data_IF_505646894170
#
_entry.id   IF_505646894170
#
_cell.length_a   1.000
_cell.length_b   1.000
_cell.length_c   1.000
_cell.angle_alpha   90.00
_cell.angle_beta   90.00
_cell.angle_gamma   90.00
#
_symmetry.space_group_name_H-M   'P 1'
#
loop_
_entity.id
_entity.type
_entity.pdbx_description
1 polymer ?
#
# COMPACT_ATOMS: atom_id res chain seq x y z
N UNK A 1 -15.68 4.54 -1.44
CA UNK A 1 -14.32 5.52 -2.29
C UNK A 1 -13.49 5.39 -1.55
N UNK A 2 -12.24 5.69 -2.25
CA UNK A 2 -10.76 5.76 -1.36
C UNK A 2 -10.18 7.22 -1.57
N UNK A 3 -10.45 8.33 -0.94
CA UNK A 3 -10.13 9.17 -1.47
C UNK A 3 -8.90 9.67 -0.56
N UNK A 4 -7.83 9.38 -0.39
CA UNK A 4 -6.24 9.84 -0.42
C UNK A 4 -5.74 10.16 -1.61
N UNK A 5 -4.60 11.50 -1.74
CA UNK A 5 -3.77 11.53 -2.44
C UNK A 5 -2.63 10.05 -2.58
N UNK A 6 -1.75 10.30 -3.24
CA UNK A 6 -0.56 10.19 -3.49
C UNK A 6 0.14 9.75 -2.18
N UNK A 7 -0.01 10.70 -1.49
CA UNK A 7 0.96 10.64 -0.05
C UNK A 7 0.32 10.12 1.49
N UNK A 8 -1.02 9.38 1.16
CA UNK A 8 -1.65 8.73 1.75
C UNK A 8 -2.60 10.30 2.73
N UNK A 9 -2.94 11.52 2.17
CA UNK A 9 -3.25 12.44 2.67
C UNK A 9 -4.83 12.31 2.51
N UNK A 10 -6.18 12.62 3.50
CA UNK A 10 -7.01 12.25 3.23
C UNK A 10 -7.62 12.00 4.55
N UNK A 11 -9.11 11.93 4.41
CA UNK A 11 -10.18 11.73 3.20
C UNK A 11 -10.25 13.13 2.62
N UNK A 12 -9.63 13.29 1.34
CA UNK A 12 -10.42 14.53 0.54
C UNK A 12 -11.40 15.08 0.15
N UNK A 13 -12.11 16.10 -0.25
CA UNK A 13 -13.73 16.17 -1.08
C UNK A 13 -13.79 15.39 -2.28
N UNK A 14 -14.40 14.92 -2.99
CA UNK A 14 -15.11 14.19 -3.90
C UNK A 14 -14.75 14.96 -5.01
N UNK A 15 -14.69 16.36 -4.90
CA UNK A 15 -14.27 17.28 -5.89
C UNK A 15 -12.42 17.50 -6.29
N UNK A 16 -12.02 16.70 -5.43
CA UNK A 16 -10.34 16.82 -5.75
C UNK A 16 -10.14 15.37 -6.39
N UNK A 17 -11.13 14.92 -6.76
CA UNK A 17 -11.06 13.56 -7.87
C UNK A 17 -10.08 14.43 -9.22
N UNK A 18 -9.32 13.84 -9.92
CA UNK A 18 -9.11 13.98 -11.06
C UNK A 18 -10.08 13.95 -12.47
N UNK A 19 -10.33 14.88 -13.37
CA UNK A 19 -11.37 14.74 -14.13
C UNK A 19 -11.13 13.48 -15.05
N UNK A 20 -9.54 13.18 -15.21
CA UNK A 20 -9.19 12.57 -16.30
C UNK A 20 -8.36 11.47 -15.97
N UNK A 21 -8.21 10.01 -16.13
CA UNK A 21 -7.29 8.84 -15.55
C UNK A 21 -5.69 9.48 -15.33
N UNK A 22 -5.65 10.05 -16.40
CA UNK A 22 -3.98 10.82 -16.12
C UNK A 22 -3.35 11.31 -15.30
N UNK A 23 -5.07 12.32 -14.22
CA UNK A 23 -4.58 13.03 -12.94
C UNK A 23 -4.09 12.12 -12.33
N UNK A 24 -4.40 10.74 -12.40
CA UNK A 24 -4.72 10.39 -10.70
C UNK A 24 -2.76 10.17 -10.58
N UNK A 25 -2.57 10.36 -9.29
CA UNK A 25 -1.42 10.15 -8.53
C UNK A 25 -0.93 9.26 -8.32
N UNK A 26 0.96 9.18 -8.39
CA UNK A 26 1.58 8.10 -7.73
C UNK A 26 1.11 7.51 -6.59
N UNK A 27 1.17 6.54 -6.14
CA UNK A 27 1.31 5.85 -4.79
C UNK A 27 2.31 5.26 -4.71
N UNK A 28 3.38 5.31 -4.01
CA UNK A 28 5.00 4.02 -4.13
C UNK A 28 4.78 3.13 -3.13
N UNK A 29 3.78 3.46 -2.13
CA UNK A 29 3.27 2.24 -1.15
C UNK A 29 2.26 1.37 -2.06
N UNK A 30 0.98 1.60 -2.73
CA UNK A 30 0.32 1.00 -3.29
C UNK A 30 1.26 -0.51 -4.32
N UNK A 31 2.51 0.37 -4.61
CA UNK A 31 3.51 0.17 -5.95
C UNK A 31 4.02 -1.34 -4.64
N UNK A 32 4.26 -0.55 -3.76
CA UNK A 32 5.31 -1.89 -3.00
C UNK A 32 4.24 -3.04 -2.51
N UNK A 33 3.37 -2.80 -2.24
CA UNK A 33 2.45 -3.70 -1.72
C UNK A 33 1.77 -4.62 -2.83
N UNK A 34 1.70 -4.34 -4.28
CA UNK A 34 1.34 -5.01 -5.48
C UNK A 34 2.29 -6.16 -5.79
N UNK A 35 3.85 -5.56 -5.30
CA UNK A 35 5.24 -6.27 -5.11
C UNK A 35 5.11 -7.31 -4.41
N UNK A 36 4.48 -6.96 -3.05
CA UNK A 36 4.48 -8.27 -1.71
C UNK A 36 3.40 -8.88 -1.74
N UNK A 37 2.54 -8.82 -2.81
CA UNK A 37 1.23 -9.93 -3.11
C UNK A 37 1.88 -10.99 -4.24
N UNK A 38 2.93 -10.41 -5.19
CA UNK A 38 3.11 -11.06 -6.23
C UNK A 38 4.49 -12.58 -5.53
N UNK A 39 4.59 -11.83 -4.72
CA UNK A 39 5.74 -11.70 -3.61
C UNK A 39 4.98 -13.28 -2.52
N UNK A 40 3.59 -13.76 -2.65
CA UNK A 40 3.07 -14.08 -1.79
C UNK A 40 3.23 -14.17 -0.57
N UNK A 41 3.26 -12.70 0.00
CA UNK A 41 3.76 -12.58 1.36
C UNK A 41 2.17 -11.74 2.14
N UNK A 42 1.72 -11.01 0.74
CA UNK A 42 0.50 -10.72 1.47
C UNK A 42 -0.55 -11.31 0.77
N UNK A 43 -1.36 -12.11 0.96
CA UNK A 43 -2.65 -12.75 0.54
C UNK A 43 -3.64 -12.06 -0.25
N UNK A 44 -3.92 -12.29 -1.62
CA UNK A 44 -5.23 -11.34 -1.93
C UNK A 44 -6.46 -11.70 -0.97
N UNK A 45 -7.38 -10.71 -0.89
CA UNK A 45 -8.91 -10.23 -0.70
C UNK A 45 -9.22 -9.91 -1.39
N UNK A 46 -10.15 -10.40 -2.44
CA UNK A 46 -10.84 -10.08 -3.16
C UNK A 46 -11.88 -9.51 -2.82
N UNK A 47 -12.57 -9.62 -1.25
CA UNK A 47 -13.86 -8.72 -0.81
C UNK A 47 -13.32 -7.91 -0.43
N UNK A 48 -12.60 -7.41 0.08
CA UNK A 48 -11.51 -6.03 0.63
C UNK A 48 -11.86 -5.31 -0.41
N UNK A 49 -12.44 -4.17 -0.48
CA UNK A 49 -12.04 -3.13 -1.26
C UNK A 49 -10.71 -1.91 -1.08
N UNK A 50 -10.48 -1.85 -1.65
CA UNK A 50 -8.66 -1.08 -1.50
C UNK A 50 -7.95 -1.91 -0.89
N UNK A 51 -8.01 -2.86 -0.90
CA UNK A 51 -7.09 -3.39 0.11
C UNK A 51 -5.42 -3.41 -0.03
N UNK A 52 -4.95 -2.84 -1.62
CA UNK A 52 -3.26 -2.50 -1.91
C UNK A 52 -3.16 -1.05 -1.05
N UNK A 53 -4.47 0.19 -0.60
CA UNK A 53 -4.53 1.05 -0.29
C UNK A 53 -4.33 0.90 1.34
N UNK A 54 -4.95 0.17 1.91
CA UNK A 54 -4.82 -0.40 3.32
C UNK A 54 -3.86 -0.75 3.72
N UNK A 55 -3.14 -1.55 3.22
CA UNK A 55 -2.10 -1.80 3.49
C UNK A 55 -0.49 -0.66 3.16
N UNK A 56 -0.77 -0.29 2.20
CA UNK A 56 0.33 1.05 1.87
C UNK A 56 -0.20 2.12 2.87
N UNK A 57 -1.37 2.23 3.33
CA UNK A 57 -1.28 3.52 4.81
C UNK A 57 -0.73 2.81 6.07
N UNK A 58 -1.01 1.72 5.79
CA UNK A 58 -0.52 0.72 7.15
C UNK A 58 1.07 0.73 6.87
N UNK A 59 1.43 0.63 5.74
CA UNK A 59 3.07 0.62 5.44
C UNK A 59 3.42 2.00 5.92
N UNK A 60 2.99 2.67 5.32
CA UNK A 60 3.38 4.58 5.31
C UNK A 60 3.83 4.86 6.54
N UNK A 61 2.95 4.32 7.45
CA UNK A 61 3.28 4.89 8.90
C UNK A 61 4.35 4.32 9.88
N UNK A 62 5.18 3.00 8.83
CA UNK A 62 6.44 2.40 9.79
C UNK A 62 7.72 3.34 8.84
N UNK A 63 8.78 2.38 9.43
CA UNK A 63 10.24 3.15 8.94
C UNK A 63 10.53 2.50 8.34
N UNK A 64 10.40 2.65 6.71
CA UNK A 64 11.02 2.17 5.46
C UNK A 64 12.28 2.94 4.79
N UNK A 65 13.20 2.63 4.37
CA UNK A 65 14.09 3.59 3.75
C UNK A 65 13.11 4.57 2.29
N UNK A 66 14.14 5.60 1.93
CA UNK A 66 13.65 6.10 0.39
C UNK A 66 13.61 5.43 -0.11
N UNK A 67 12.23 5.34 -1.03
CA UNK A 67 12.05 4.72 -2.53
C UNK A 67 11.20 5.64 -3.40
N UNK A 68 10.73 5.01 -4.48
CA UNK A 68 9.49 5.05 -5.50
C UNK A 68 8.75 4.06 -6.11
N UNK A 69 7.62 4.62 -6.62
CA UNK A 69 7.56 3.40 -7.85
C UNK A 69 8.26 2.66 -8.33
N UNK A 70 9.05 3.15 -9.00
CA UNK A 70 10.21 3.57 -10.12
C UNK A 70 11.04 2.16 -9.11
N UNK A 71 11.61 2.19 -8.22
CA UNK A 71 12.40 1.63 -7.44
C UNK A 71 12.09 1.29 -5.86
N UNK A 72 11.63 -0.03 -5.82
CA UNK A 72 11.32 -1.08 -4.64
C UNK A 72 12.04 -1.68 -3.99
N UNK A 73 13.00 -1.56 -3.92
CA UNK A 73 14.13 -2.58 -3.99
C UNK A 73 14.82 -2.12 -2.68
N UNK A 74 14.95 -0.65 -2.38
CA UNK A 74 15.27 0.06 -0.95
C UNK A 74 14.27 -0.59 -0.20
N UNK A 75 12.99 -0.13 -0.36
CA UNK A 75 11.92 -0.50 1.12
C UNK A 75 11.56 -2.38 1.05
N UNK A 76 11.75 -3.47 0.08
CA UNK A 76 11.19 -4.16 0.09
C UNK A 76 11.68 -5.41 1.39
N UNK A 77 13.06 -4.89 1.43
CA UNK A 77 13.20 -5.99 3.00
C UNK A 77 12.66 -5.52 4.31
N UNK A 78 12.52 -4.22 4.37
CA UNK A 78 12.26 -4.09 5.36
C UNK A 78 10.28 -4.04 5.38
N UNK A 79 9.82 -3.99 4.05
CA UNK A 79 8.36 -3.80 4.17
C UNK A 79 7.80 -5.87 4.33
N UNK A 80 8.77 -6.66 3.74
CA UNK A 80 8.49 -7.71 3.70
C UNK A 80 8.56 -8.40 5.08
N UNK A 81 9.86 -8.02 5.55
CA UNK A 81 9.98 -8.27 7.55
C UNK A 81 8.53 -7.59 8.42
N UNK A 82 8.13 -6.97 7.77
CA UNK A 82 7.08 -5.84 8.33
C UNK A 82 5.74 -6.90 7.94
N UNK A 83 5.52 -7.58 7.01
CA UNK A 83 4.08 -7.98 6.38
C UNK A 83 4.21 -9.47 6.84
N UNK A 84 5.35 -10.06 7.69
CA UNK A 84 5.25 -10.76 8.20
C UNK A 84 5.17 -11.39 9.52
N UNK A 85 5.35 -10.46 10.08
CA UNK A 85 5.52 -9.95 11.81
C UNK A 85 4.05 -9.95 12.57
N UNK A 86 3.72 -10.16 13.52
CA UNK A 86 2.51 -9.98 14.13
C UNK A 86 1.87 -8.49 14.49
N UNK A 87 2.95 -7.73 14.23
CA UNK A 87 2.20 -6.46 13.93
C UNK A 87 1.31 -6.15 12.96
N UNK A 88 1.22 -7.03 11.78
CA UNK A 88 0.36 -7.16 10.54
C UNK A 88 -0.60 -7.87 10.88
N UNK A 89 -0.89 -8.59 12.02
CA UNK A 89 -1.97 -9.71 12.01
C UNK A 89 -3.22 -9.08 11.97
N UNK A 90 -3.81 -8.05 12.20
CA UNK A 90 -4.75 -7.43 12.12
C UNK A 90 -5.36 -7.04 10.78
N UNK A 91 -4.21 -7.26 9.53
CA UNK A 91 -4.11 -6.71 8.31
C UNK A 91 -4.73 -7.84 7.62
N UNK A 92 -6.06 -7.55 7.07
CA UNK A 92 -7.23 -8.58 6.11
C UNK A 92 -5.44 -9.19 5.15
N UNK A 93 -5.57 -10.44 4.45
CA UNK A 93 -4.60 -11.19 4.07
C UNK A 93 -2.70 -11.74 4.45
N UNK A 94 -3.02 -10.80 5.79
CA UNK A 94 -1.70 -11.30 6.68
C UNK A 94 -1.69 -13.13 6.74
N UNK A 95 -0.24 -13.58 6.51
CA UNK A 95 -0.50 -15.29 6.63
C UNK A 95 0.67 -15.61 7.98
N UNK A 96 1.05 -14.66 8.51
CA UNK A 96 2.19 -14.80 9.57
C UNK A 96 2.93 -15.74 9.46
N UNK A 97 3.91 -15.66 8.16
CA UNK A 97 4.98 -16.70 7.98
C UNK A 97 6.13 -15.96 8.24
#
# INVERSE_FOLDING_TARGET
LYLYDGRGLGPLSPAALPRSLSGTQDDPYRSLVWKLKREGVVAPAPLIPFHEFRWGAWLRSRTLPPFSSDRLEPALPAARALARSSAASHMAGWQGL
#
